data_IF_092197196756
#
_entry.id   IF_092197196756
#
_cell.length_a   1.000
_cell.length_b   1.000
_cell.length_c   1.000
_cell.angle_alpha   90.00
_cell.angle_beta   90.00
_cell.angle_gamma   90.00
#
_symmetry.space_group_name_H-M   'P 1'
#
loop_
_entity.id
_entity.type
_entity.pdbx_description
1 polymer ?
#
# COMPACT_ATOMS: atom_id res chain seq x y z
N UNK A 1 -31.15 14.85 20.93
CA UNK A 1 -30.82 13.30 21.33
C UNK A 1 -30.47 12.50 19.96
N UNK A 2 -30.40 13.27 19.03
CA UNK A 2 -30.04 12.00 17.29
C UNK A 2 -28.21 11.58 17.37
N UNK A 3 -27.65 11.92 17.92
CA UNK A 3 -25.96 12.08 17.64
C UNK A 3 -25.64 10.48 18.09
N UNK A 4 -26.44 9.79 19.23
CA UNK A 4 -26.16 8.44 19.85
C UNK A 4 -26.56 7.54 18.98
N UNK A 5 -27.44 7.42 18.20
CA UNK A 5 -28.23 6.76 17.61
C UNK A 5 -27.09 6.04 15.90
N UNK A 6 -26.88 7.74 15.61
CA UNK A 6 -25.90 7.42 14.76
C UNK A 6 -24.93 7.25 14.43
N UNK A 7 -24.01 7.48 15.69
CA UNK A 7 -22.60 7.03 15.82
C UNK A 7 -23.08 5.45 16.36
N UNK A 8 -23.97 4.72 16.79
CA UNK A 8 -24.16 3.69 17.07
C UNK A 8 -24.28 2.77 16.10
N UNK A 9 -25.42 3.00 15.22
CA UNK A 9 -24.95 2.92 13.49
C UNK A 9 -23.78 2.56 12.38
N UNK A 10 -23.14 3.43 12.71
CA UNK A 10 -21.90 3.69 12.25
C UNK A 10 -20.52 2.04 12.42
N UNK A 11 -20.85 2.72 14.23
CA UNK A 11 -19.96 0.85 15.21
C UNK A 11 -20.78 -0.20 14.37
N UNK A 12 -22.16 -0.13 13.87
CA UNK A 12 -22.53 -1.64 13.62
C UNK A 12 -22.01 -1.73 12.38
N UNK A 13 -21.81 -0.94 11.29
CA UNK A 13 -21.84 -0.85 9.98
C UNK A 13 -19.97 -1.12 9.63
N UNK A 14 -19.76 -0.66 10.63
CA UNK A 14 -17.84 -0.54 10.41
C UNK A 14 -17.37 -1.91 11.43
N UNK A 15 -18.16 -2.58 12.06
CA UNK A 15 -18.27 -4.19 12.62
C UNK A 15 -18.51 -5.09 11.72
N UNK A 16 -19.56 -4.79 10.87
CA UNK A 16 -19.79 -5.64 9.98
C UNK A 16 -18.57 -5.82 8.91
N UNK A 17 -18.27 -4.52 8.61
CA UNK A 17 -17.63 -4.27 7.50
C UNK A 17 -16.32 -5.38 8.10
N UNK A 18 -15.36 -4.97 9.60
CA UNK A 18 -14.59 -5.69 9.98
C UNK A 18 -14.37 -7.50 9.83
N UNK A 19 -15.60 -7.47 10.12
CA UNK A 19 -16.01 -9.02 10.29
C UNK A 19 -15.64 -9.81 8.88
N UNK A 20 -16.46 -8.83 7.84
CA UNK A 20 -16.41 -9.20 6.55
C UNK A 20 -15.06 -9.37 5.69
N UNK A 21 -14.52 -8.46 6.14
CA UNK A 21 -13.20 -8.12 5.86
C UNK A 21 -11.81 -9.21 6.22
N UNK A 22 -12.44 -9.33 7.32
CA UNK A 22 -11.38 -10.76 8.72
C UNK A 22 -11.91 -11.71 7.73
N UNK A 23 -12.94 -12.15 7.75
CA UNK A 23 -13.24 -13.75 7.00
C UNK A 23 -12.73 -13.78 5.77
N UNK A 24 -12.51 -12.46 4.58
CA UNK A 24 -12.34 -12.88 3.14
C UNK A 24 -10.68 -12.59 3.45
N UNK A 25 -10.09 -12.26 4.26
CA UNK A 25 -8.82 -12.14 4.16
C UNK A 25 -8.05 -13.29 4.79
N UNK A 26 -8.73 -14.41 5.67
CA UNK A 26 -8.18 -15.59 6.02
C UNK A 26 -8.91 -16.70 5.18
N UNK A 27 -9.85 -16.55 3.90
CA UNK A 27 -10.32 -17.49 3.14
C UNK A 27 -9.31 -18.07 2.58
N UNK A 28 -8.90 -19.65 2.70
CA UNK A 28 -8.02 -19.96 1.94
C UNK A 28 -8.89 -21.02 1.21
N UNK A 29 -9.05 -20.97 -0.42
CA UNK A 29 -9.68 -21.94 -1.22
C UNK A 29 -9.41 -23.31 -1.19
N UNK A 30 -9.56 -24.06 -0.85
CA UNK A 30 -9.43 -25.71 -0.64
C UNK A 30 -9.90 -26.32 -2.04
N UNK A 31 -10.60 -25.78 -2.95
CA UNK A 31 -11.33 -26.12 -4.32
C UNK A 31 -10.80 -24.91 -5.76
N UNK A 32 -9.78 -25.12 -5.80
CA UNK A 32 -9.52 -23.94 -6.93
C UNK A 32 -9.67 -24.95 -7.94
N UNK A 33 -10.39 -24.26 -9.26
CA UNK A 33 -10.64 -24.70 -10.70
C UNK A 33 -9.39 -24.83 -11.02
N UNK A 34 -9.27 -25.70 -12.18
CA UNK A 34 -7.89 -25.64 -13.11
C UNK A 34 -7.53 -24.67 -13.80
N UNK A 35 -8.46 -23.30 -13.96
CA UNK A 35 -8.26 -22.34 -14.96
C UNK A 35 -7.52 -21.21 -13.64
N UNK A 36 -8.39 -21.41 -12.16
CA UNK A 36 -7.67 -20.69 -11.33
C UNK A 36 -6.15 -20.97 -10.86
N UNK A 37 -5.75 -22.32 -10.86
CA UNK A 37 -4.41 -22.63 -10.83
C UNK A 37 -3.40 -22.18 -11.96
N UNK A 38 -3.83 -22.13 -12.92
CA UNK A 38 -3.47 -21.53 -14.08
C UNK A 38 -2.90 -20.64 -14.37
N UNK A 39 -4.33 -19.60 -14.05
CA UNK A 39 -4.07 -17.73 -13.90
C UNK A 39 -3.40 -17.49 -12.85
N UNK A 40 -2.36 -16.15 -13.22
CA UNK A 40 -1.59 -15.56 -12.38
C UNK A 40 -2.00 -14.03 -12.47
N UNK A 41 -2.77 -13.29 -13.14
CA UNK A 41 -3.31 -12.51 -13.30
C UNK A 41 -3.33 -11.51 -12.48
N UNK A 42 -4.04 -11.83 -11.23
CA UNK A 42 -4.42 -10.79 -9.95
C UNK A 42 -2.83 -10.70 -9.15
N UNK A 43 -1.77 -11.91 -9.18
CA UNK A 43 -0.31 -11.72 -8.94
C UNK A 43 0.58 -10.80 -9.85
N UNK A 44 0.18 -10.86 -11.04
CA UNK A 44 0.66 -9.90 -11.89
C UNK A 44 0.61 -8.52 -12.18
N UNK A 45 -0.85 -8.22 -11.47
CA UNK A 45 -1.05 -6.92 -11.22
C UNK A 45 -0.85 -5.99 -9.84
N UNK A 46 -0.78 -7.10 -9.15
CA UNK A 46 -0.06 -6.55 -7.42
C UNK A 46 1.69 -6.50 -7.55
N UNK A 47 2.34 -6.65 -8.49
CA UNK A 47 3.50 -6.22 -8.79
C UNK A 47 3.69 -5.52 -9.21
N UNK A 48 2.80 -5.05 -10.46
CA UNK A 48 2.86 -3.59 -11.48
C UNK A 48 2.41 -2.44 -10.65
N UNK A 49 0.75 -2.81 -9.57
CA UNK A 49 0.50 -1.97 -9.14
C UNK A 49 1.87 -1.23 -7.59
N UNK A 50 2.55 -2.49 -7.30
CA UNK A 50 3.55 -2.17 -6.21
C UNK A 50 4.93 -1.33 -6.90
N UNK A 51 5.29 -1.53 -8.25
CA UNK A 51 6.12 -1.03 -8.52
C UNK A 51 5.79 0.18 -8.76
N UNK A 52 4.58 0.59 -9.47
CA UNK A 52 3.65 2.23 -9.57
C UNK A 52 4.20 2.73 -8.20
N UNK A 53 3.95 2.31 -6.68
CA UNK A 53 3.99 2.82 -6.11
C UNK A 53 4.89 3.02 -5.25
N UNK A 54 6.12 2.31 -5.68
CA UNK A 54 7.16 2.32 -4.92
C UNK A 54 7.73 3.89 -5.55
N UNK A 55 8.01 3.87 -7.05
CA UNK A 55 8.32 4.58 -8.00
C UNK A 55 7.58 6.62 -7.52
N UNK A 56 6.32 6.29 -7.41
CA UNK A 56 5.21 7.23 -6.74
C UNK A 56 6.42 7.86 -5.10
N UNK A 57 6.55 6.88 -4.27
CA UNK A 57 6.61 7.16 -2.74
C UNK A 57 7.97 8.30 -3.24
N UNK A 58 8.89 7.57 -4.52
CA UNK A 58 10.42 8.19 -4.19
C UNK A 58 10.16 9.31 -4.98
N UNK A 59 9.30 9.51 -6.12
CA UNK A 59 8.70 11.11 -6.43
C UNK A 59 8.10 12.16 -5.63
N UNK A 60 7.55 11.49 -4.51
CA UNK A 60 7.12 12.74 -3.85
C UNK A 60 7.65 12.80 -2.62
N UNK A 61 8.55 11.71 -2.21
CA UNK A 61 10.13 12.14 -0.94
C UNK A 61 10.52 13.48 -1.68
N UNK A 62 11.46 13.50 -2.93
CA UNK A 62 12.08 13.90 -3.59
C UNK A 62 11.09 15.93 -4.22
N UNK A 63 10.11 15.58 -4.11
CA UNK A 63 9.17 16.81 -4.08
C UNK A 63 9.26 17.53 -2.60
N UNK A 64 8.49 16.28 -1.81
CA UNK A 64 8.53 17.24 -0.45
C UNK A 64 9.73 17.76 -0.01
N UNK A 65 10.65 17.17 -0.06
CA UNK A 65 12.11 17.57 0.57
C UNK A 65 12.75 18.82 -0.08
N UNK A 66 12.28 19.32 -1.83
CA UNK A 66 12.24 20.15 -2.58
C UNK A 66 11.44 21.44 -1.96
N UNK A 67 10.25 20.82 -1.94
CA UNK A 67 9.34 22.65 -1.11
C UNK A 67 9.64 22.57 0.33
N UNK A 68 10.01 21.84 1.33
CA UNK A 68 10.63 21.75 2.39
C UNK A 68 12.06 23.12 2.35
N UNK A 69 12.56 23.02 1.33
CA UNK A 69 13.72 23.47 1.20
C UNK A 69 13.41 24.99 1.26
N UNK A 70 12.36 25.55 0.20
CA UNK A 70 11.65 26.48 -0.05
C UNK A 70 10.69 27.24 1.35
N UNK A 71 10.04 26.39 1.43
CA UNK A 71 8.58 26.68 2.18
C UNK A 71 8.12 25.52 3.60
N UNK A 72 8.80 25.95 4.60
CA UNK A 72 8.39 24.88 5.61
C UNK A 72 6.61 24.54 6.05
N UNK A 73 5.97 25.28 6.08
CA UNK A 73 4.51 25.57 6.19
C UNK A 73 4.19 24.74 5.14
N UNK A 74 3.99 24.80 3.76
CA UNK A 74 3.95 23.93 2.98
C UNK A 74 4.34 22.60 3.27
N UNK A 75 5.42 22.31 2.73
CA UNK A 75 6.27 21.02 3.40
C UNK A 75 5.42 20.49 4.09
N UNK A 76 5.08 20.91 5.29
CA UNK A 76 4.25 19.97 6.69
C UNK A 76 3.07 19.68 5.96
N UNK A 77 2.34 20.31 4.97
CA UNK A 77 0.90 19.83 4.77
C UNK A 77 1.45 18.85 3.65
N UNK A 78 2.49 19.09 2.69
CA UNK A 78 2.99 18.12 1.86
C UNK A 78 3.03 16.67 1.89
N UNK A 79 3.57 16.43 3.63
CA UNK A 79 3.23 15.17 3.88
C UNK A 79 2.41 14.27 3.69
N UNK A 80 1.12 14.68 3.84
CA UNK A 80 -0.03 14.21 3.70
C UNK A 80 0.00 13.27 2.33
N UNK A 81 0.86 13.49 1.10
CA UNK A 81 1.12 13.32 0.28
C UNK A 81 1.32 11.79 -0.07
N UNK A 82 2.18 11.34 0.75
CA UNK A 82 2.64 9.97 1.15
C UNK A 82 1.30 8.93 1.56
N UNK A 83 0.13 9.14 1.96
CA UNK A 83 -1.19 8.39 1.86
C UNK A 83 -1.07 7.98 0.62
N UNK A 84 -0.71 8.51 -0.34
CA UNK A 84 -1.29 7.93 -1.95
C UNK A 84 -0.61 7.17 -2.45
N UNK A 85 0.87 6.71 -2.41
CA UNK A 85 1.90 5.32 -2.59
C UNK A 85 0.87 4.40 -1.46
N UNK A 86 1.03 4.66 0.31
CA UNK A 86 0.69 3.91 1.03
C UNK A 86 -0.39 2.80 0.58
N UNK A 87 -1.33 3.72 0.33
CA UNK A 87 -2.99 3.59 -0.37
C UNK A 87 -2.62 2.33 -1.47
N UNK A 88 -1.94 2.93 -2.46
CA UNK A 88 -1.79 1.76 -3.71
C UNK A 88 -0.95 0.69 -3.00
N UNK A 89 0.46 0.99 -2.41
CA UNK A 89 0.76 -0.20 -1.63
C UNK A 89 -0.34 -1.44 -0.80
N UNK A 90 -1.09 -1.19 0.08
CA UNK A 90 -2.07 -1.68 0.54
C UNK A 90 -2.90 -2.30 -0.50
N UNK A 91 -3.42 -1.71 -1.82
CA UNK A 91 -3.92 -2.45 -2.56
C UNK A 91 -3.36 -3.50 -3.38
N UNK A 92 -1.71 -3.42 -3.54
CA UNK A 92 -1.45 -4.36 -3.95
C UNK A 92 -1.32 -5.15 -3.37
N UNK A 93 -0.82 -5.50 -1.88
CA UNK A 93 -0.51 -6.96 -1.10
C UNK A 93 -2.32 -6.90 -1.02
N UNK A 94 -3.03 -6.39 -1.06
CA UNK A 94 -4.47 -7.26 -0.97
C UNK A 94 -4.65 -8.05 -1.62
N UNK A 95 -4.60 -7.40 -3.10
CA UNK A 95 -4.43 -8.53 -4.51
C UNK A 95 -3.46 -9.66 -4.74
N UNK A 96 -2.26 -9.10 -3.80
CA UNK A 96 -1.24 -10.75 -3.98
C UNK A 96 -1.62 -11.56 -2.85
N UNK A 97 -2.81 -11.30 -1.53
CA UNK A 97 -3.10 -12.11 -0.78
C UNK A 97 -4.41 -12.91 -0.96
N UNK A 98 -4.72 -12.43 -1.99
CA UNK A 98 -5.96 -12.99 -3.01
C UNK A 98 -5.13 -14.05 -3.87
N UNK A 99 -4.43 -13.33 -4.38
CA UNK A 99 -4.06 -14.59 -5.26
C UNK A 99 -3.68 -15.70 -4.62
N UNK A 100 -2.36 -15.76 -3.47
CA UNK A 100 -1.91 -16.72 -2.45
C UNK A 100 -2.96 -17.23 -2.03
N UNK A 101 -4.19 -17.44 -1.70
CA UNK A 101 -5.89 -17.95 -1.49
C UNK A 101 -6.27 -18.52 -2.23
N UNK A 102 -6.22 -17.99 -3.26
CA UNK A 102 -6.72 -18.68 -4.76
C UNK A 102 -5.75 -19.91 -4.81
N UNK A 103 -4.90 -20.01 -5.16
CA UNK A 103 -3.84 -20.97 -6.04
C UNK A 103 -2.70 -20.81 -5.30
N UNK A 104 -2.33 -20.45 -3.98
CA UNK A 104 -1.24 -20.69 -3.97
C UNK A 104 0.72 -20.27 -4.29
N UNK A 105 0.22 -20.32 -5.55
CA UNK A 105 1.44 -19.60 -6.47
C UNK A 105 2.12 -18.33 -6.78
N UNK A 106 0.92 -17.39 -5.44
CA UNK A 106 0.99 -16.29 -5.25
C UNK A 106 2.23 -15.65 -3.99
N UNK A 107 2.88 -17.06 -3.38
CA UNK A 107 3.60 -16.93 -2.56
C UNK A 107 5.08 -15.96 -2.23
N UNK A 108 5.57 -15.88 -3.28
CA UNK A 108 6.94 -15.64 -3.99
C UNK A 108 6.01 -13.90 -4.26
N UNK A 109 5.64 -14.00 -4.91
CA UNK A 109 5.09 -12.37 -5.57
C UNK A 109 4.15 -11.50 -4.53
N UNK A 110 3.73 -12.46 -3.61
CA UNK A 110 3.51 -11.60 -1.96
C UNK A 110 4.61 -11.02 -1.26
N UNK A 111 5.43 -12.02 -1.27
CA UNK A 111 6.40 -11.06 -0.39
C UNK A 111 7.28 -10.39 -0.93
N UNK A 112 7.60 -10.38 -2.37
CA UNK A 112 8.24 -9.05 -3.23
C UNK A 112 7.50 -8.08 -3.07
N UNK A 113 5.97 -8.22 -3.15
CA UNK A 113 5.14 -6.87 -2.85
C UNK A 113 4.86 -6.56 -0.62
N UNK A 114 5.17 -7.72 -0.06
CA UNK A 114 4.85 -7.07 1.04
C UNK A 114 6.08 -6.35 1.80
N UNK A 115 7.56 -7.26 1.34
CA UNK A 115 8.51 -6.56 2.10
C UNK A 115 9.51 -6.38 1.03
N UNK A 116 9.70 -7.15 -0.22
CA UNK A 116 10.99 -6.44 -0.90
C UNK A 116 11.19 -5.22 -1.30
N UNK A 117 9.75 -4.98 -2.84
CA UNK A 117 9.76 -3.43 -2.71
C UNK A 117 9.39 -2.59 -2.18
N UNK A 118 9.05 -2.58 -0.91
CA UNK A 118 8.74 -1.35 0.18
C UNK A 118 10.16 -1.30 1.10
N UNK A 119 10.66 -2.16 1.16
CA UNK A 119 12.35 -1.80 1.82
C UNK A 119 12.94 -1.25 0.96
N UNK A 120 13.26 -1.82 -0.61
CA UNK A 120 13.86 -1.40 -1.47
C UNK A 120 13.49 0.16 -1.80
N UNK A 121 12.10 0.42 -1.66
CA UNK A 121 11.98 2.38 -1.90
C UNK A 121 12.25 2.39 -0.65
N UNK A 122 12.05 2.43 0.96
CA UNK A 122 12.82 2.80 1.60
C UNK A 122 14.10 3.68 1.86
N UNK A 123 15.29 2.58 1.38
CA UNK A 123 16.22 2.74 1.27
C UNK A 123 16.64 3.88 0.20
N UNK A 124 15.95 3.57 -1.24
CA UNK A 124 16.46 4.31 -1.81
C UNK A 124 15.77 5.75 -1.54
N UNK A 125 14.80 6.05 -0.74
CA UNK A 125 14.38 7.40 -0.19
C UNK A 125 15.31 7.78 0.55
N UNK A 126 15.79 7.27 1.37
CA UNK A 126 16.18 7.78 2.63
C UNK A 126 17.92 8.34 1.61
N UNK A 127 18.29 7.44 0.93
CA UNK A 127 19.67 8.18 -0.08
C UNK A 127 19.10 9.27 -0.47
N UNK A 128 17.52 9.43 -1.42
CA UNK A 128 17.55 10.47 -1.73
C UNK A 128 17.30 11.76 -0.95
N UNK A 129 16.81 11.39 0.11
CA UNK A 129 16.63 12.39 1.20
C UNK A 129 18.00 12.88 1.45
N UNK A 130 19.17 12.38 2.39
CA UNK A 130 19.97 12.85 2.53
C UNK A 130 21.30 13.24 1.52
N UNK A 131 20.54 12.87 0.54
CA UNK A 131 21.08 13.77 -0.97
C UNK A 131 20.88 14.91 -0.94
N UNK A 132 19.54 15.00 -1.52
CA UNK A 132 18.77 16.56 -1.38
C UNK A 132 18.84 17.23 -0.33
N UNK A 133 18.85 16.82 0.96
CA UNK A 133 19.12 18.03 2.27
C UNK A 133 20.55 18.25 2.46
N UNK A 134 22.13 17.36 1.63
CA UNK A 134 23.41 18.02 1.91
C UNK A 134 23.56 19.03 0.45
N UNK A 135 22.42 19.20 -0.56
CA UNK A 135 22.45 20.16 -1.41
C UNK A 135 21.83 21.34 -0.83
N UNK A 136 20.87 21.52 -0.47
CA UNK A 136 19.79 22.22 0.18
C UNK A 136 20.62 22.81 1.40
N UNK A 137 21.48 22.17 2.40
CA UNK A 137 21.86 22.77 3.66
C UNK A 137 23.73 23.62 3.04
N UNK A 138 23.67 23.84 1.70
CA UNK A 138 25.27 23.74 1.37
C UNK A 138 25.33 25.36 1.67
#
# INVERSE_FOLDING_TARGET
MANGFWNFLKNLHKRKQEIKDENNENYINDNPTEEQLKDNKNGNIAIVLSIISCLLLVAMIALIVSIFANYIWIGIVSIVLLFIPARLQALAVKKAKRQLNINGKGKVKFIFVKFVFPIISAIISIVILFGLIGVYLK
#
